data_IF_787120255513
#
_entry.id   IF_787120255513
#
_cell.length_a   1.000
_cell.length_b   1.000
_cell.length_c   1.000
_cell.angle_alpha   90.00
_cell.angle_beta   90.00
_cell.angle_gamma   90.00
#
_symmetry.space_group_name_H-M   'P 1'
#
loop_
_entity.id
_entity.type
_entity.pdbx_description
1 polymer ?
#
# COMPACT_ATOMS: atom_id res chain seq x y z
N UNK A 1 26.10 -10.33 -16.70
CA UNK A 1 25.94 -9.88 -18.04
C UNK A 1 24.79 -9.15 -16.82
N UNK A 2 24.61 -7.70 -16.40
CA UNK A 2 23.86 -6.57 -16.29
C UNK A 2 22.96 -6.14 -17.13
N UNK A 3 21.69 -7.33 -16.85
CA UNK A 3 20.49 -7.26 -17.59
C UNK A 3 19.90 -5.82 -16.89
N UNK A 4 19.98 -4.67 -18.09
CA UNK A 4 19.32 -3.17 -17.45
C UNK A 4 18.57 -3.40 -17.66
N UNK A 5 17.46 -3.41 -16.20
CA UNK A 5 16.37 -3.43 -16.20
C UNK A 5 15.15 -2.14 -16.61
N UNK A 6 14.19 -3.11 -16.88
CA UNK A 6 13.05 -2.33 -17.74
C UNK A 6 12.35 -0.93 -17.03
N UNK A 7 11.80 -0.01 -17.20
CA UNK A 7 11.19 0.82 -16.67
C UNK A 7 9.62 0.76 -17.00
N UNK A 8 8.80 0.48 -15.95
CA UNK A 8 7.61 0.32 -15.99
C UNK A 8 7.00 1.03 -17.07
N UNK A 9 5.64 0.28 -17.31
CA UNK A 9 5.18 0.85 -18.58
C UNK A 9 4.18 1.51 -18.30
N UNK A 10 3.67 2.69 -17.95
CA UNK A 10 3.02 3.47 -17.52
C UNK A 10 1.65 3.92 -18.63
N UNK A 11 0.47 3.47 -18.22
CA UNK A 11 -0.91 3.14 -18.97
C UNK A 11 -1.35 4.16 -19.19
N UNK A 12 -1.62 5.02 -17.95
CA UNK A 12 -2.64 6.48 -17.22
C UNK A 12 -2.22 6.60 -16.28
N UNK A 13 -2.33 8.17 -15.72
CA UNK A 13 -1.98 9.01 -15.25
C UNK A 13 -3.21 9.83 -14.57
N UNK A 14 -3.55 9.83 -13.95
CA UNK A 14 -4.61 10.72 -13.35
C UNK A 14 -4.78 11.75 -12.63
N UNK A 15 -5.27 13.22 -12.14
CA UNK A 15 -5.13 13.30 -10.58
C UNK A 15 -5.78 12.34 -9.68
N UNK A 16 -4.66 12.56 -8.47
CA UNK A 16 -5.75 12.29 -7.06
C UNK A 16 -6.81 13.08 -6.60
N UNK A 17 -7.62 12.15 -5.88
CA UNK A 17 -8.84 13.30 -5.49
C UNK A 17 -8.41 13.98 -4.16
N UNK A 18 -6.96 14.30 -4.13
CA UNK A 18 -6.66 14.63 -2.52
C UNK A 18 -5.54 15.34 -2.61
N UNK A 19 -5.08 15.83 -2.10
CA UNK A 19 -3.42 16.45 -1.51
C UNK A 19 -2.87 15.26 -0.53
N UNK A 20 -1.23 14.79 -0.99
CA UNK A 20 -0.57 13.70 0.10
C UNK A 20 -1.11 12.51 -0.42
N UNK A 21 -1.57 11.93 -1.11
CA UNK A 21 -2.03 10.52 -1.49
C UNK A 21 -0.85 9.44 -0.90
N UNK A 22 -1.48 8.57 0.24
CA UNK A 22 -0.56 8.04 0.86
C UNK A 22 -0.99 6.19 0.15
N UNK A 23 -1.90 6.09 0.97
CA UNK A 23 -2.29 4.31 0.72
C UNK A 23 -3.15 4.53 -0.45
N UNK A 24 -3.16 3.13 -1.11
CA UNK A 24 -3.89 2.85 -2.20
C UNK A 24 -4.92 1.44 -2.32
N UNK A 25 -5.75 1.33 -2.49
CA UNK A 25 -6.05 0.14 -2.97
C UNK A 25 -7.11 0.12 -4.16
N UNK A 26 -6.89 -1.70 -4.50
CA UNK A 26 -7.97 -1.40 -5.96
C UNK A 26 -9.43 -2.41 -4.85
N UNK A 27 -10.72 -1.97 -5.89
CA UNK A 27 -11.59 -2.62 -5.21
C UNK A 27 -12.64 -2.60 -7.18
N UNK A 28 -11.76 -4.02 -7.40
CA UNK A 28 -12.47 -4.19 -8.78
C UNK A 28 -12.03 -2.75 -9.81
N UNK A 29 -13.01 -2.27 -10.64
CA UNK A 29 -12.37 -0.98 -11.02
C UNK A 29 -12.38 0.32 -10.30
N UNK A 30 -12.85 0.22 -8.97
CA UNK A 30 -12.65 1.56 -8.18
C UNK A 30 -11.38 1.56 -7.17
N UNK A 31 -11.06 2.65 -6.61
CA UNK A 31 -9.67 2.71 -6.36
C UNK A 31 -10.27 3.39 -4.79
N UNK A 32 -9.45 2.72 -3.84
CA UNK A 32 -9.47 3.71 -2.45
C UNK A 32 -8.17 4.26 -2.29
N UNK A 33 -8.25 5.52 -1.93
CA UNK A 33 -7.02 6.36 -1.19
C UNK A 33 -6.80 7.19 -0.31
N UNK A 34 -6.05 6.70 0.78
CA UNK A 34 -6.12 7.18 2.36
C UNK A 34 -5.05 8.75 1.90
N UNK A 35 -5.10 9.90 2.11
CA UNK A 35 -4.60 11.00 2.40
C UNK A 35 -3.84 11.32 3.14
N UNK A 36 -2.61 11.67 3.60
CA UNK A 36 -2.18 11.49 4.80
C UNK A 36 -2.21 13.15 4.97
N UNK A 37 -2.10 13.71 4.21
CA UNK A 37 -2.08 15.73 4.48
C UNK A 37 -3.70 16.39 5.21
N UNK A 38 -4.94 15.29 4.63
CA UNK A 38 -5.87 15.69 4.82
C UNK A 38 -7.00 14.86 5.82
N UNK A 39 -6.27 13.43 6.57
CA UNK A 39 -6.69 12.27 7.61
C UNK A 39 -8.18 12.01 6.92
N UNK A 40 -7.68 11.69 5.86
CA UNK A 40 -9.39 10.90 4.80
C UNK A 40 -9.18 10.05 4.00
N UNK A 41 -9.92 9.52 3.65
CA UNK A 41 -10.20 8.01 2.73
C UNK A 41 -11.02 8.78 1.39
N UNK A 42 -10.90 8.22 0.24
CA UNK A 42 -11.59 8.58 -0.63
C UNK A 42 -12.11 7.26 -1.58
N UNK A 43 -13.37 6.84 -1.89
CA UNK A 43 -13.59 5.94 -2.81
C UNK A 43 -13.86 6.60 -4.50
N UNK A 44 -13.23 6.42 -5.49
CA UNK A 44 -13.04 7.11 -6.54
C UNK A 44 -13.02 5.75 -8.00
N UNK A 45 -14.09 5.74 -8.49
CA UNK A 45 -14.07 5.41 -9.96
C UNK A 45 -13.09 6.04 -11.04
N UNK A 46 -11.45 4.98 -11.27
CA UNK A 46 -10.59 5.48 -11.89
C UNK A 46 -10.81 6.00 -12.82
N UNK A 47 -11.26 5.38 -14.13
CA UNK A 47 -11.28 5.82 -14.84
C UNK A 47 -12.41 6.75 -15.88
N UNK A 48 -12.81 7.44 -14.66
CA UNK A 48 -14.02 8.85 -14.54
C UNK A 48 -13.11 9.95 -13.60
N UNK A 49 -12.52 9.37 -12.78
CA UNK A 49 -11.41 10.49 -12.12
C UNK A 49 -12.77 10.91 -10.46
N UNK A 50 -14.49 10.45 -11.04
CA UNK A 50 -14.98 10.71 -9.62
C UNK A 50 -15.19 10.29 -8.75
N UNK A 51 -14.61 10.97 -7.44
CA UNK A 51 -15.34 10.38 -6.08
C UNK A 51 -16.79 9.78 -5.86
N UNK A 52 -17.04 8.95 -5.14
CA UNK A 52 -17.87 8.38 -4.35
C UNK A 52 -18.24 8.74 -3.62
N UNK A 53 -17.26 8.30 -2.63
CA UNK A 53 -17.29 8.31 -1.05
C UNK A 53 -16.00 9.47 -0.63
N UNK A 54 -16.19 9.61 0.62
CA UNK A 54 -14.92 10.82 1.11
C UNK A 54 -15.13 10.17 2.69
N UNK A 55 -14.40 9.69 3.43
CA UNK A 55 -14.50 9.63 5.07
C UNK A 55 -13.49 9.91 5.81
N UNK A 56 -13.70 10.87 7.21
CA UNK A 56 -12.32 11.47 7.81
C UNK A 56 -12.10 9.94 8.78
N UNK A 57 -10.97 9.87 8.70
CA UNK A 57 -9.94 8.74 9.17
C UNK A 57 -9.92 9.68 10.52
N UNK A 58 -9.74 8.00 11.84
CA UNK A 58 -9.31 8.65 12.93
C UNK A 58 -7.63 9.41 13.39
N UNK A 59 -6.94 9.26 12.43
CA UNK A 59 -5.84 9.64 12.25
C UNK A 59 -5.25 9.58 10.90
N UNK A 60 -3.78 10.10 10.63
CA UNK A 60 -2.88 9.69 8.97
C UNK A 60 -3.40 8.73 8.44
N UNK A 61 -3.50 8.49 7.74
CA UNK A 61 -3.84 7.45 6.70
C UNK A 61 -2.51 6.92 5.84
N UNK A 62 -2.14 5.80 5.91
CA UNK A 62 -0.93 4.98 5.84
C UNK A 62 -1.11 4.26 4.45
N UNK A 63 -1.19 2.91 4.62
CA UNK A 63 -1.13 1.77 3.35
C UNK A 63 -3.11 1.07 4.23
N UNK A 64 -3.69 0.77 3.00
CA UNK A 64 -4.71 0.18 2.96
C UNK A 64 -5.01 -0.73 2.28
N UNK A 65 -6.05 -1.46 2.50
CA UNK A 65 -6.15 -3.11 1.85
C UNK A 65 -7.71 -3.28 1.72
N UNK A 66 -8.32 -4.10 0.57
CA UNK A 66 -9.94 -4.23 1.06
C UNK A 66 -9.78 -5.41 1.73
N UNK A 67 -11.11 -5.50 2.54
CA UNK A 67 -11.01 -7.29 2.79
C UNK A 67 -12.84 -7.73 2.76
N UNK A 68 -13.32 -8.10 1.50
CA UNK A 68 -14.78 -8.00 1.68
C UNK A 68 -15.22 -6.65 1.18
N UNK A 69 -16.42 -6.45 2.33
CA UNK A 69 -17.06 -5.37 2.18
C UNK A 69 -16.31 -4.13 3.64
N UNK A 70 -14.90 -4.01 3.29
CA UNK A 70 -14.34 -3.23 4.45
C UNK A 70 -12.89 -2.80 3.55
N UNK A 71 -12.46 -1.78 4.40
CA UNK A 71 -11.02 -1.31 4.46
C UNK A 71 -10.29 -1.98 5.58
N UNK A 72 -8.77 -2.31 5.71
CA UNK A 72 -8.39 -2.21 6.45
C UNK A 72 -7.19 -1.09 6.60
N UNK A 73 -6.53 0.07 7.19
CA UNK A 73 -6.35 0.72 6.95
C UNK A 73 -5.39 0.94 8.19
N UNK A 74 -3.81 1.35 8.02
CA UNK A 74 -2.99 2.03 8.92
C UNK A 74 -3.20 3.06 9.05
N UNK A 75 -3.51 3.37 10.26
CA UNK A 75 -3.16 5.15 11.00
C UNK A 75 -2.60 5.19 12.17
N UNK A 76 -1.43 6.08 11.95
CA UNK A 76 -0.92 6.97 12.43
C UNK A 76 -1.60 7.98 13.56
N UNK A 77 -1.08 8.65 14.76
CA UNK A 77 -2.11 9.79 15.75
C UNK A 77 -1.57 10.58 14.81
N UNK A 78 -2.62 11.97 15.21
CA UNK A 78 -2.54 13.19 14.46
C UNK A 78 -1.76 14.23 15.20
N UNK A 79 -0.98 13.50 16.50
CA UNK A 79 -0.25 15.00 17.13
C UNK A 79 1.20 14.61 16.94
N UNK A 80 1.83 15.45 16.51
CA UNK A 80 3.42 15.38 16.81
C UNK A 80 4.19 15.30 17.81
N UNK A 81 3.55 14.96 19.05
CA UNK A 81 4.41 15.25 20.47
C UNK A 81 4.83 13.95 21.16
N UNK A 82 3.89 12.64 20.60
CA UNK A 82 3.88 11.52 21.22
C UNK A 82 4.82 10.46 20.47
N UNK A 83 4.28 9.04 20.95
CA UNK A 83 4.94 8.03 19.85
C UNK A 83 4.23 7.68 18.78
N UNK A 84 5.44 7.17 17.61
CA UNK A 84 4.46 7.01 16.02
C UNK A 84 3.77 5.87 16.50
N UNK A 85 2.95 5.93 17.20
CA UNK A 85 2.38 4.30 17.33
C UNK A 85 1.02 4.36 16.33
N UNK A 86 1.06 3.21 15.44
CA UNK A 86 0.54 3.17 14.44
C UNK A 86 -0.72 1.88 14.83
N UNK A 87 -1.96 1.98 13.88
CA UNK A 87 -3.03 1.09 14.43
C UNK A 87 -3.45 0.68 13.15
N UNK A 88 -4.08 -0.60 12.93
CA UNK A 88 -4.85 -1.31 11.68
C UNK A 88 -6.41 -1.12 12.34
N UNK A 89 -7.46 0.25 11.82
CA UNK A 89 -8.58 0.28 11.49
C UNK A 89 -9.52 -0.37 10.65
N UNK A 90 -10.34 -0.65 10.52
CA UNK A 90 -11.34 -1.14 9.99
C UNK A 90 -12.76 -0.18 9.62
N UNK A 91 -12.94 0.33 8.29
CA UNK A 91 -13.46 1.15 7.51
C UNK A 91 -14.39 0.16 6.84
N UNK A 92 -15.95 0.15 7.36
CA UNK A 92 -17.25 -0.32 6.60
C UNK A 92 -17.32 0.49 5.12
N UNK A 93 -17.24 0.44 4.20
CA UNK A 93 -17.82 0.75 2.84
C UNK A 93 -18.92 1.40 2.70
N UNK A 94 -19.07 2.85 3.24
CA UNK A 94 -20.78 3.22 2.92
C UNK A 94 -20.84 3.33 4.06
N UNK A 95 -20.35 3.27 5.25
CA UNK A 95 -20.50 3.28 6.63
C UNK A 95 -19.56 4.45 7.49
N UNK A 96 -18.64 3.90 8.12
CA UNK A 96 -17.61 4.78 9.31
C UNK A 96 -16.45 4.19 9.58
N UNK A 97 -15.34 4.23 9.77
CA UNK A 97 -14.62 3.60 10.71
C UNK A 97 -15.49 2.84 12.18
N UNK A 98 -15.06 1.32 12.56
CA UNK A 98 -15.20 0.84 13.67
C UNK A 98 -14.16 1.56 14.75
N UNK A 99 -14.70 1.51 16.11
CA UNK A 99 -13.99 1.25 17.11
C UNK A 99 -12.87 0.69 17.59
N UNK A 100 -12.59 -0.36 17.03
CA UNK A 100 -11.69 -1.23 17.01
C UNK A 100 -10.43 -1.04 16.85
N UNK A 101 -9.49 -1.94 16.80
CA UNK A 101 -8.01 -1.31 16.48
C UNK A 101 -7.25 -2.37 16.73
N UNK A 102 -6.69 -2.81 15.84
CA UNK A 102 -5.35 -3.55 16.50
C UNK A 102 -4.30 -2.88 16.50
N UNK A 103 -3.31 -2.67 17.19
CA UNK A 103 -2.24 -1.80 17.60
C UNK A 103 -1.06 -2.77 16.44
N UNK A 104 -0.06 -1.66 15.64
CA UNK A 104 0.75 -2.48 14.91
C UNK A 104 2.07 -3.24 15.49
N UNK A 105 2.53 -4.47 15.21
CA UNK A 105 3.38 -5.18 16.38
C UNK A 105 4.81 -3.70 16.15
N UNK A 106 5.22 -3.56 17.39
CA UNK A 106 6.50 -2.58 17.71
C UNK A 106 5.83 -1.24 17.38
N UNK A 107 4.55 -1.06 17.07
CA UNK A 107 4.16 0.67 17.20
C UNK A 107 4.52 0.84 15.83
N UNK A 108 4.77 0.14 14.82
CA UNK A 108 5.27 0.58 13.33
C UNK A 108 4.73 -0.05 12.36
N UNK A 109 4.12 0.62 11.25
CA UNK A 109 3.58 -0.43 10.28
C UNK A 109 3.27 0.86 8.69
N UNK A 110 3.42 0.26 7.48
CA UNK A 110 3.13 1.26 6.61
C UNK A 110 1.91 0.93 5.08
N UNK A 111 2.06 -0.81 4.85
CA UNK A 111 1.54 -0.80 3.85
C UNK A 111 0.43 -2.07 4.18
N UNK A 112 -0.57 -2.32 3.75
CA UNK A 112 -1.11 -3.41 4.00
C UNK A 112 -1.31 -4.33 2.59
N UNK A 113 -1.55 -5.66 2.72
CA UNK A 113 -1.95 -6.57 1.87
C UNK A 113 -2.67 -7.36 2.56
N UNK A 114 -3.51 -8.46 1.49
CA UNK A 114 -4.36 -8.87 1.93
C UNK A 114 -4.61 -10.48 0.90
N UNK A 115 -4.63 -11.41 1.38
CA UNK A 115 -4.76 -12.35 0.41
C UNK A 115 -5.93 -13.27 0.24
N UNK A 116 -7.02 -13.22 0.79
CA UNK A 116 -8.30 -13.70 1.42
C UNK A 116 -8.41 -14.56 2.51
N UNK A 117 -7.25 -14.96 3.25
CA UNK A 117 -6.98 -15.27 4.34
C UNK A 117 -6.23 -14.45 5.25
N UNK A 118 -5.16 -14.36 4.66
CA UNK A 118 -4.01 -13.25 6.68
C UNK A 118 -4.01 -12.12 5.74
N UNK A 119 -3.68 -11.37 6.57
CA UNK A 119 -3.33 -9.93 6.47
C UNK A 119 -2.01 -9.60 6.82
N UNK A 120 -1.26 -9.14 5.45
CA UNK A 120 0.70 -8.49 5.76
C UNK A 120 0.64 -6.78 5.78
N UNK A 121 1.47 -7.19 6.81
CA UNK A 121 2.05 -5.43 7.32
C UNK A 121 3.31 -5.53 6.95
N UNK A 122 3.39 -4.37 5.79
CA UNK A 122 5.30 -4.04 5.91
C UNK A 122 5.24 -2.85 7.13
N UNK A 123 6.77 -3.26 7.61
CA UNK A 123 7.74 -2.17 8.05
C UNK A 123 8.56 -1.66 7.65
N UNK A 124 8.46 -0.33 6.96
CA UNK A 124 9.39 0.59 5.83
C UNK A 124 10.88 0.11 6.47
N UNK A 125 11.45 0.70 7.48
CA UNK A 125 12.65 0.57 8.03
C UNK A 125 13.14 -0.38 8.66
N UNK A 126 12.45 -1.66 8.95
CA UNK A 126 12.70 -2.49 9.34
C UNK A 126 13.08 -3.45 8.73
N UNK A 127 12.16 -3.21 7.21
CA UNK A 127 12.70 -4.14 5.47
C UNK A 127 12.08 -5.36 5.60
N UNK A 128 11.09 -5.60 6.64
CA UNK A 128 9.93 -6.89 6.57
C UNK A 128 8.41 -6.67 6.18
N UNK A 129 8.14 -7.71 5.54
CA UNK A 129 6.42 -8.16 6.49
C UNK A 129 6.33 -8.98 6.87
N UNK A 130 5.51 -8.74 7.72
CA UNK A 130 5.01 -9.79 8.73
C UNK A 130 3.14 -10.18 8.31
N UNK A 131 3.14 -11.15 8.00
CA UNK A 131 1.94 -12.14 8.14
C UNK A 131 1.06 -12.11 9.84
N UNK A 132 0.01 -11.51 9.70
CA UNK A 132 -0.43 -11.12 11.17
C UNK A 132 -1.57 -12.27 10.99
N UNK A 133 -2.01 -12.24 12.31
CA UNK A 133 -3.01 -13.39 12.76
C UNK A 133 -4.51 -12.37 12.91
N UNK A 134 -6.23 -12.54 12.81
CA UNK A 134 -6.98 -11.53 12.74
C UNK A 134 -7.28 -10.38 14.73
N UNK A 135 -6.55 -11.28 15.80
CA UNK A 135 -5.50 -10.49 16.74
C UNK A 135 -4.55 -9.23 16.41
N UNK A 136 -4.15 -9.53 15.26
CA UNK A 136 -2.30 -8.58 15.04
C UNK A 136 -1.29 -9.51 15.58
N UNK A 137 -1.42 -10.50 16.07
CA UNK A 137 0.02 -11.30 16.32
C UNK A 137 0.77 -11.45 15.56
N UNK A 138 1.77 -11.77 15.04
CA UNK A 138 2.86 -11.93 13.87
C UNK A 138 2.76 -13.15 14.26
N UNK A 139 2.43 -14.31 13.05
CA UNK A 139 2.62 -15.35 12.65
C UNK A 139 3.84 -15.88 12.19
N UNK A 140 4.07 -15.18 11.22
CA UNK A 140 5.32 -14.80 10.18
C UNK A 140 6.11 -13.51 10.20
N UNK A 141 7.28 -13.72 9.97
CA UNK A 141 8.02 -12.61 9.29
C UNK A 141 8.75 -12.65 7.93
N UNK A 142 8.84 -11.88 6.84
CA UNK A 142 9.91 -11.78 5.68
C UNK A 142 10.07 -10.84 5.41
N UNK A 143 11.70 -10.90 5.48
CA UNK A 143 12.87 -10.48 5.42
C UNK A 143 12.25 -9.97 3.69
N UNK A 144 12.84 -8.36 3.39
CA UNK A 144 12.86 -7.68 2.11
C UNK A 144 14.10 -6.74 2.20
N UNK A 145 14.67 -6.80 0.92
CA UNK A 145 16.16 -6.51 0.79
C UNK A 145 16.52 -4.89 0.80
N UNK A 146 15.06 -3.93 0.44
CA UNK A 146 14.55 -2.42 0.32
C UNK A 146 13.83 -2.32 1.36
N UNK A 147 13.84 -0.74 1.21
CA UNK A 147 12.43 -0.29 2.14
C UNK A 147 11.15 -0.73 1.30
N UNK A 148 10.17 -1.19 1.76
CA UNK A 148 8.86 -1.16 1.17
C UNK A 148 7.92 -0.09 1.06
N UNK A 149 7.54 0.90 0.07
CA UNK A 149 6.94 2.21 -0.17
C UNK A 149 5.47 1.45 -0.75
N UNK A 150 5.12 0.53 -1.10
CA UNK A 150 3.71 -0.28 -1.65
C UNK A 150 3.86 -1.60 -1.43
N UNK A 151 2.99 -2.25 -1.43
CA UNK A 151 2.45 -4.01 -1.30
C UNK A 151 1.02 -4.44 -1.69
N UNK A 152 1.18 -5.52 -2.67
CA UNK A 152 -0.01 -6.06 -2.95
C UNK A 152 0.13 -7.47 -3.40
N UNK A 153 -0.55 -8.29 -3.11
CA UNK A 153 -0.71 -9.98 -3.33
C UNK A 153 -1.31 -10.51 -4.44
N UNK A 154 -0.62 -10.89 -5.37
CA UNK A 154 -1.75 -10.91 -6.49
C UNK A 154 -1.08 -12.49 -7.18
N UNK A 155 -2.25 -13.64 -6.94
CA UNK A 155 -1.96 -15.12 -7.13
C UNK A 155 -0.99 -15.64 -6.56
N UNK A 156 -1.01 -15.26 -5.25
CA UNK A 156 -0.29 -15.83 -4.37
C UNK A 156 1.79 -15.19 -3.95
N UNK A 157 1.54 -14.04 -4.74
CA UNK A 157 2.76 -13.65 -5.16
C UNK A 157 2.63 -11.61 -4.80
N UNK A 158 3.46 -11.54 -3.60
CA UNK A 158 3.79 -10.68 -3.30
C UNK A 158 4.44 -9.52 -4.86
N UNK A 159 3.35 -8.60 -4.57
CA UNK A 159 4.35 -7.42 -5.89
C UNK A 159 4.64 -6.08 -4.70
N UNK A 160 6.13 -5.61 -4.80
CA UNK A 160 6.38 -4.34 -4.30
C UNK A 160 6.79 -3.45 -4.39
N UNK A 161 6.48 -2.07 -4.48
CA UNK A 161 7.34 -0.83 -4.73
C UNK A 161 8.14 -0.58 -3.33
N UNK A 162 9.74 -0.35 -3.83
CA UNK A 162 10.56 -0.38 -2.55
C UNK A 162 11.45 0.58 -2.97
N UNK A 163 12.21 1.63 -2.13
CA UNK A 163 13.49 2.05 -2.31
C UNK A 163 14.85 2.10 -1.50
N UNK A 164 15.99 2.23 -1.83
CA UNK A 164 17.02 2.06 -1.07
C UNK A 164 17.03 2.47 0.31
N UNK A 165 16.48 3.98 0.29
CA UNK A 165 16.15 5.18 1.54
C UNK A 165 15.11 5.89 1.30
N UNK A 166 14.86 7.04 2.66
CA UNK A 166 13.78 7.81 2.52
C UNK A 166 14.57 8.79 1.60
N UNK A 167 16.01 9.32 1.36
CA UNK A 167 16.21 9.85 0.29
C UNK A 167 16.17 9.75 -0.77
N UNK A 168 16.32 8.39 -1.30
CA UNK A 168 16.58 7.68 -2.77
C UNK A 168 15.43 7.93 -3.77
N UNK A 169 15.90 8.26 -4.90
CA UNK A 169 14.89 8.43 -6.10
C UNK A 169 14.81 6.86 -6.90
N UNK A 170 15.73 5.99 -6.55
CA UNK A 170 15.38 4.76 -7.01
C UNK A 170 14.64 3.60 -6.75
N UNK A 171 13.11 3.95 -7.20
CA UNK A 171 12.40 2.75 -7.02
C UNK A 171 11.96 1.98 -7.69
N UNK A 172 12.14 0.77 -6.94
CA UNK A 172 12.22 -0.37 -7.68
C UNK A 172 10.22 -1.34 -7.43
N UNK A 173 10.00 -1.87 -9.02
CA UNK A 173 9.23 -2.64 -8.57
C UNK A 173 9.83 -4.18 -8.42
N UNK A 174 9.74 -4.97 -7.63
CA UNK A 174 9.47 -6.60 -6.67
C UNK A 174 8.57 -7.47 -6.95
N UNK A 175 9.40 -8.70 -6.96
CA UNK A 175 8.11 -9.75 -6.77
C UNK A 175 9.12 -11.07 -6.13
N UNK A 176 8.05 -11.43 -5.43
CA UNK A 176 8.62 -12.63 -4.40
C UNK A 176 7.32 -13.83 -3.90
N UNK A 177 8.02 -14.67 -4.12
CA UNK A 177 6.37 -15.75 -3.58
C UNK A 177 6.11 -15.94 -2.03
N UNK A 178 4.77 -15.51 -1.76
CA UNK A 178 4.50 -15.03 -0.46
C UNK A 178 4.37 -16.59 0.50
N UNK A 179 4.14 -17.55 -0.23
CA UNK A 179 3.96 -18.90 0.30
C UNK A 179 5.67 -19.62 1.21
N UNK A 180 6.85 -19.43 0.61
CA UNK A 180 7.76 -19.37 0.49
C UNK A 180 8.35 -18.83 1.62
N UNK A 181 9.21 -19.95 2.88
CA UNK A 181 9.67 -19.14 4.27
C UNK A 181 10.76 -18.33 3.81
N UNK A 182 11.50 -18.49 3.09
CA UNK A 182 12.83 -17.62 2.07
C UNK A 182 12.29 -17.62 1.08
N UNK A 183 11.87 -16.42 0.46
CA UNK A 183 11.05 -16.12 -0.58
C UNK A 183 12.64 -15.58 -1.70
N UNK A 184 12.76 -16.17 -2.96
CA UNK A 184 14.02 -15.68 -3.88
C UNK A 184 13.02 -13.89 -4.17
N UNK A 185 14.12 -13.07 -4.29
CA UNK A 185 13.40 -11.68 -4.52
C UNK A 185 13.59 -11.42 -5.85
N UNK A 186 12.70 -11.26 -6.65
CA UNK A 186 13.07 -11.13 -7.96
C UNK A 186 12.63 -9.42 -8.79
N UNK A 187 13.76 -8.50 -9.58
CA UNK A 187 13.99 -7.22 -9.64
C UNK A 187 12.76 -7.31 -10.84
N UNK A 188 11.31 -6.58 -11.34
CA UNK A 188 10.82 -6.64 -12.54
C UNK A 188 11.26 -5.22 -13.15
N UNK A 189 11.32 -4.50 -12.75
CA UNK A 189 11.15 -3.00 -13.19
C UNK A 189 11.68 -1.94 -12.58
N UNK A 190 12.64 -0.85 -13.11
CA UNK A 190 12.41 0.65 -12.45
C UNK A 190 11.17 1.54 -12.29
N UNK A 191 10.76 2.45 -11.58
CA UNK A 191 9.86 3.48 -11.36
C UNK A 191 10.39 4.62 -11.25
N UNK A 192 10.14 5.47 -12.52
CA UNK A 192 10.59 6.91 -12.45
C UNK A 192 10.08 7.81 -12.10
N UNK A 193 9.98 7.79 -10.79
CA UNK A 193 8.95 8.52 -9.65
C UNK A 193 9.05 7.73 -8.42
N UNK A 194 8.97 8.99 -7.05
CA UNK A 194 8.87 8.64 -5.51
C UNK A 194 7.16 8.13 -5.74
N UNK A 195 7.20 6.66 -5.86
CA UNK A 195 5.43 5.86 -6.01
C UNK A 195 5.30 5.41 -4.22
N UNK A 196 4.42 5.24 -3.70
CA UNK A 196 3.48 5.09 -2.94
C UNK A 196 2.35 4.16 -2.82
N UNK A 197 2.68 3.18 -1.99
CA UNK A 197 1.57 1.98 -2.35
C UNK A 197 1.13 1.68 -3.31
N UNK A 198 0.40 0.49 -3.65
CA UNK A 198 0.55 -0.62 -4.93
C UNK A 198 -0.80 -1.69 -4.30
N UNK A 199 -1.36 -1.19 -5.79
CA UNK A 199 -3.10 -1.78 -5.76
C UNK A 199 -3.24 -2.35 -7.02
N UNK A 200 -3.71 -3.43 -7.42
CA UNK A 200 -4.00 -4.09 -8.75
C UNK A 200 -5.80 -4.22 -8.61
N UNK A 201 -5.84 -3.99 -10.04
CA UNK A 201 -7.22 -4.07 -10.27
C UNK A 201 -8.04 -5.40 -11.40
N UNK A 202 -6.75 -6.57 -11.52
CA UNK A 202 -6.98 -7.48 -12.43
C UNK A 202 -6.46 -7.60 -13.49
N UNK A 203 -6.10 -6.13 -14.10
CA UNK A 203 -5.78 -5.89 -15.68
C UNK A 203 -3.98 -5.51 -15.30
N UNK A 204 -3.94 -4.25 -14.51
CA UNK A 204 -3.04 -3.55 -14.48
C UNK A 204 -2.88 -3.07 -12.93
N UNK A 205 -1.53 -2.38 -12.43
CA UNK A 205 -0.96 -2.16 -10.93
C UNK A 205 -1.28 -0.66 -11.10
N UNK A 206 -1.92 -0.08 -10.11
CA UNK A 206 -1.92 1.17 -9.79
C UNK A 206 -0.88 1.52 -8.54
N UNK A 207 -0.42 2.47 -8.86
CA UNK A 207 -0.17 3.53 -7.63
C UNK A 207 -0.04 4.93 -7.21
N UNK A 208 0.27 6.18 -6.22
CA UNK A 208 0.33 6.63 -6.33
C UNK A 208 1.93 8.01 -6.38
N UNK A 209 2.35 8.73 -7.08
CA UNK A 209 2.42 9.79 -7.39
C UNK A 209 2.65 10.93 -6.26
N UNK A 210 3.28 10.67 -4.98
CA UNK A 210 2.69 11.86 -4.28
C UNK A 210 2.82 13.34 -4.20
N UNK A 211 4.45 13.37 -5.02
CA UNK A 211 5.23 14.63 -4.97
C UNK A 211 4.32 15.50 -6.39
N UNK A 212 3.36 14.86 -7.19
CA UNK A 212 2.42 14.73 -8.06
C UNK A 212 1.04 15.14 -7.74
N UNK A 213 0.36 14.47 -7.30
CA UNK A 213 -0.31 14.69 -6.14
C UNK A 213 -1.60 13.37 -7.96
N UNK A 214 -0.80 12.62 -8.10
CA UNK A 214 -1.31 11.71 -9.29
C UNK A 214 -1.69 10.18 -8.64
N UNK A 215 -2.26 9.23 -9.37
CA UNK A 215 -2.33 7.74 -9.35
C UNK A 215 -1.96 7.53 -11.01
N UNK A 216 -1.00 6.60 -10.64
CA UNK A 216 -0.03 5.84 -12.02
C UNK A 216 -0.55 4.67 -12.37
N UNK A 217 -1.79 4.79 -13.49
CA UNK A 217 -1.59 3.58 -13.84
C UNK A 217 -0.42 2.70 -14.52
N UNK A 218 0.01 1.18 -14.20
CA UNK A 218 1.23 0.36 -15.51
C UNK A 218 0.96 -0.75 -15.52
N UNK A 219 1.54 -1.51 -16.54
CA UNK A 219 1.72 -2.42 -17.15
C UNK A 219 2.00 -3.55 -16.25
N UNK A 220 0.67 -4.70 -15.60
CA UNK A 220 2.09 -6.00 -14.54
C UNK A 220 3.69 -6.85 -16.12
N UNK A 221 4.98 -6.22 -15.47
CA UNK A 221 5.54 -7.02 -15.95
C UNK A 221 5.37 -8.06 -15.80
N UNK A 222 6.06 -9.03 -17.65
CA UNK A 222 6.16 -10.40 -17.59
C UNK A 222 6.76 -11.00 -16.21
#
# INVERSE_FOLDING_TARGET
MNQTLSTIEELLRIPAPCPGPMGLACDGPDLWIGSYDTCRIYGMVAMQGRVFEEATAPGRPFGLTVTGDALRVVVGDRDDGGTDDRFIRRYIMGKDFKSDAIRCPGGTGSFLAYDGDRLYLSQRDAQVILELDDAGAVLRTIPVPRQITGMVIVAGRFYLVTTESRESDDYRLLCLDARKEEPEVHELASIPFAARSLGFDGTKFWTNCRGENTIVAFAKPD
#
